data_IF_589507056100
#
_entry.id   IF_589507056100
#
_cell.length_a   1.000
_cell.length_b   1.000
_cell.length_c   1.000
_cell.angle_alpha   90.00
_cell.angle_beta   90.00
_cell.angle_gamma   90.00
#
_symmetry.space_group_name_H-M   'P 1'
#
loop_
_entity.id
_entity.type
_entity.pdbx_description
1 polymer ?
#
# COMPACT_ATOMS: atom_id res chain seq x y z
N UNK A 1 -34.52 -24.46 -65.14
CA UNK A 1 -34.81 -23.03 -64.47
C UNK A 1 -34.19 -23.47 -63.39
N UNK A 2 -32.91 -23.95 -62.65
CA UNK A 2 -31.81 -23.15 -62.89
C UNK A 2 -32.35 -22.03 -61.61
N UNK A 3 -31.84 -22.97 -60.15
CA UNK A 3 -31.44 -21.89 -58.95
C UNK A 3 -30.53 -22.88 -58.20
N UNK A 4 -29.48 -23.02 -58.88
CA UNK A 4 -28.47 -23.69 -57.09
C UNK A 4 -28.24 -23.02 -56.47
N UNK A 5 -28.81 -22.58 -55.02
CA UNK A 5 -28.09 -22.17 -54.11
C UNK A 5 -27.13 -22.49 -53.94
N UNK A 6 -25.67 -21.58 -53.88
CA UNK A 6 -24.62 -21.87 -53.62
C UNK A 6 -24.59 -21.33 -52.07
N UNK A 7 -24.20 -22.27 -50.81
CA UNK A 7 -24.04 -21.51 -49.85
C UNK A 7 -22.35 -21.97 -49.60
N UNK A 8 -21.68 -20.22 -49.58
CA UNK A 8 -20.06 -20.64 -49.62
C UNK A 8 -19.84 -20.62 -47.82
N UNK A 9 -19.35 -21.74 -47.61
CA UNK A 9 -18.59 -22.15 -46.17
C UNK A 9 -17.44 -21.18 -46.08
N UNK A 10 -17.36 -19.93 -45.41
CA UNK A 10 -16.12 -19.59 -45.42
C UNK A 10 -15.76 -19.91 -44.01
N UNK A 11 -14.12 -20.82 -43.58
CA UNK A 11 -13.59 -21.04 -42.67
C UNK A 11 -13.20 -19.85 -41.82
N UNK A 12 -13.30 -20.18 -40.84
CA UNK A 12 -13.65 -19.34 -39.75
C UNK A 12 -12.06 -19.50 -39.31
N UNK A 13 -10.77 -18.43 -39.60
CA UNK A 13 -9.75 -18.40 -39.30
C UNK A 13 -9.63 -17.76 -38.10
N UNK A 14 -9.41 -18.96 -36.81
CA UNK A 14 -9.20 -18.30 -35.19
C UNK A 14 -7.52 -17.39 -35.41
N UNK A 15 -7.92 -16.06 -35.56
CA UNK A 15 -6.65 -15.54 -35.78
C UNK A 15 -6.24 -15.52 -33.82
N UNK A 16 -5.60 -16.04 -33.82
CA UNK A 16 -4.96 -16.55 -31.63
C UNK A 16 -4.28 -14.79 -32.40
N UNK A 17 -4.82 -13.78 -31.75
CA UNK A 17 -3.72 -12.71 -31.48
C UNK A 17 -1.99 -12.85 -31.06
N UNK A 18 -1.75 -13.16 -31.19
CA UNK A 18 -0.03 -13.00 -31.31
C UNK A 18 0.04 -11.39 -31.14
N UNK A 19 0.40 -11.08 -30.22
CA UNK A 19 1.10 -10.03 -29.68
C UNK A 19 2.55 -9.95 -29.78
N UNK A 20 2.83 -9.74 -31.20
CA UNK A 20 4.24 -9.47 -31.66
C UNK A 20 4.36 -7.86 -31.57
N UNK A 21 4.65 -7.02 -31.24
CA UNK A 21 5.11 -5.42 -30.78
C UNK A 21 6.77 -5.51 -30.81
N UNK A 22 6.84 -5.62 -32.08
CA UNK A 22 8.29 -5.10 -32.72
C UNK A 22 8.30 -3.59 -32.95
N UNK A 23 8.93 -2.64 -31.49
CA UNK A 23 10.00 -1.70 -31.77
C UNK A 23 11.14 -2.08 -31.16
N UNK A 24 12.27 -1.91 -30.84
CA UNK A 24 13.45 -2.05 -30.80
C UNK A 24 14.13 -1.05 -29.56
N UNK A 25 14.18 -1.96 -28.62
CA UNK A 25 15.36 -1.76 -27.47
C UNK A 25 15.58 -0.13 -26.72
N UNK A 26 14.14 -0.33 -25.56
CA UNK A 26 14.53 0.46 -24.21
C UNK A 26 13.75 0.12 -23.27
N UNK A 27 13.24 -1.24 -23.24
CA UNK A 27 12.69 -2.14 -22.08
C UNK A 27 12.77 -3.55 -21.79
N UNK A 28 14.36 -3.57 -21.90
CA UNK A 28 15.44 -5.01 -21.59
C UNK A 28 16.22 -4.61 -21.07
N UNK A 29 16.73 -4.63 -19.76
CA UNK A 29 17.92 -4.97 -18.47
C UNK A 29 18.48 -4.65 -17.48
N UNK A 30 16.98 -5.16 -16.59
CA UNK A 30 17.88 -5.38 -15.47
C UNK A 30 18.08 -6.93 -14.91
N UNK A 31 18.36 -7.66 -15.81
CA UNK A 31 19.00 -9.12 -15.77
C UNK A 31 20.33 -8.97 -16.54
N UNK A 32 20.48 -8.10 -17.56
CA UNK A 32 21.96 -8.06 -18.40
C UNK A 32 23.01 -8.00 -17.53
N UNK A 33 22.90 -7.02 -16.32
CA UNK A 33 24.23 -7.04 -15.99
C UNK A 33 24.75 -7.16 -14.17
N UNK A 34 24.16 -8.32 -14.01
CA UNK A 34 24.22 -9.13 -13.15
C UNK A 34 25.90 -9.60 -12.81
N UNK A 35 27.16 -9.72 -12.03
CA UNK A 35 27.90 -10.31 -11.49
C UNK A 35 27.72 -11.13 -11.32
N UNK A 36 28.70 -12.60 -11.21
CA UNK A 36 28.71 -13.51 -11.34
C UNK A 36 27.98 -13.99 -9.69
N UNK A 37 28.65 -13.54 -8.82
CA UNK A 37 28.13 -13.42 -7.23
C UNK A 37 26.66 -12.98 -7.59
N UNK A 38 26.50 -11.85 -7.45
CA UNK A 38 24.37 -11.72 -7.37
C UNK A 38 23.89 -12.48 -8.37
N UNK A 39 24.42 -12.83 -9.58
CA UNK A 39 23.64 -14.15 -10.26
C UNK A 39 23.39 -15.74 -9.58
N UNK A 40 24.39 -15.97 -8.59
CA UNK A 40 24.38 -16.59 -7.47
C UNK A 40 23.64 -17.03 -6.55
N UNK A 41 23.65 -15.48 -5.89
CA UNK A 41 22.55 -15.25 -4.82
C UNK A 41 21.24 -15.25 -5.07
N UNK A 42 21.18 -14.44 -6.38
CA UNK A 42 19.47 -14.15 -7.20
C UNK A 42 19.28 -15.84 -7.47
N UNK A 43 20.11 -16.74 -7.94
CA UNK A 43 19.54 -18.14 -8.06
C UNK A 43 18.97 -18.99 -6.84
N UNK A 44 20.03 -18.87 -5.71
CA UNK A 44 19.87 -19.49 -4.30
C UNK A 44 18.29 -18.68 -3.96
N UNK A 45 18.38 -17.49 -3.93
CA UNK A 45 16.81 -17.33 -3.65
C UNK A 45 15.74 -16.87 -3.86
N UNK A 46 15.85 -16.96 -5.53
CA UNK A 46 14.64 -17.56 -6.19
C UNK A 46 14.49 -18.93 -5.94
N UNK A 47 15.14 -19.84 -5.44
CA UNK A 47 15.41 -21.50 -4.89
C UNK A 47 14.66 -21.40 -3.83
N UNK A 48 15.36 -21.21 -3.00
CA UNK A 48 15.15 -21.07 -1.47
C UNK A 48 13.52 -20.08 -1.18
N UNK A 49 13.69 -18.87 -1.44
CA UNK A 49 12.35 -18.21 -1.10
C UNK A 49 10.75 -17.64 -2.34
N UNK A 50 11.35 -18.32 -3.51
CA UNK A 50 9.97 -18.71 -4.07
C UNK A 50 9.58 -19.86 -4.87
N UNK A 51 10.78 -20.83 -4.45
CA UNK A 51 10.97 -22.58 -5.29
C UNK A 51 10.96 -22.46 -6.74
N UNK A 52 11.48 -20.97 -7.20
CA UNK A 52 11.74 -20.94 -8.42
C UNK A 52 12.98 -21.65 -8.99
N UNK A 53 12.97 -22.66 -9.57
CA UNK A 53 14.17 -22.96 -10.15
C UNK A 53 14.79 -22.49 -11.63
N UNK A 54 14.92 -21.25 -11.69
CA UNK A 54 15.41 -20.74 -12.94
C UNK A 54 16.55 -20.61 -13.56
N UNK A 55 17.09 -21.54 -14.13
CA UNK A 55 18.49 -21.67 -14.88
C UNK A 55 19.26 -20.56 -15.58
N UNK A 56 18.53 -19.90 -16.06
CA UNK A 56 18.47 -18.84 -17.40
C UNK A 56 17.66 -17.60 -16.83
N UNK A 57 18.32 -16.69 -16.39
CA UNK A 57 17.10 -15.46 -15.73
C UNK A 57 17.50 -14.13 -16.64
N UNK A 58 17.63 -14.62 -18.29
CA UNK A 58 17.91 -13.63 -19.19
C UNK A 58 16.93 -13.39 -20.11
N UNK A 59 16.04 -14.63 -20.11
CA UNK A 59 15.31 -15.04 -21.65
C UNK A 59 14.22 -16.21 -20.98
N UNK A 60 12.87 -16.19 -21.38
CA UNK A 60 11.79 -16.99 -21.34
C UNK A 60 11.26 -16.77 -19.82
N UNK A 61 11.20 -15.82 -18.70
CA UNK A 61 10.27 -15.67 -17.73
C UNK A 61 9.21 -15.18 -17.90
N UNK A 62 8.21 -15.55 -17.18
CA UNK A 62 6.43 -15.55 -17.38
C UNK A 62 6.96 -13.85 -16.40
N UNK A 63 5.73 -13.38 -16.14
CA UNK A 63 5.54 -12.11 -15.84
C UNK A 63 5.81 -11.75 -14.02
N UNK A 64 5.55 -12.85 -13.56
CA UNK A 64 5.63 -13.67 -11.80
C UNK A 64 6.99 -14.01 -11.92
N UNK A 65 7.31 -14.67 -12.64
CA UNK A 65 9.02 -14.77 -12.46
C UNK A 65 10.00 -13.17 -12.55
N UNK A 66 9.76 -12.34 -13.56
CA UNK A 66 10.88 -11.60 -13.99
C UNK A 66 10.01 -10.80 -12.59
N UNK A 67 9.11 -10.49 -12.12
CA UNK A 67 8.89 -9.90 -10.79
C UNK A 67 9.99 -10.22 -9.46
N UNK A 68 10.04 -11.81 -9.42
CA UNK A 68 10.88 -12.72 -8.78
C UNK A 68 12.16 -12.41 -8.82
N UNK A 69 12.72 -12.34 -9.98
CA UNK A 69 14.13 -12.05 -10.29
C UNK A 69 14.90 -10.78 -9.84
N UNK A 70 13.52 -9.49 -10.51
CA UNK A 70 13.88 -8.34 -10.02
C UNK A 70 13.89 -8.15 -8.41
N UNK A 71 12.94 -8.75 -7.70
CA UNK A 71 13.05 -8.90 -6.16
C UNK A 71 14.76 -9.72 -5.33
N UNK A 72 14.33 -10.38 -6.15
CA UNK A 72 15.61 -11.28 -5.54
C UNK A 72 17.23 -10.43 -6.14
N UNK A 73 16.95 -9.69 -6.79
CA UNK A 73 18.60 -8.88 -7.48
C UNK A 73 18.32 -8.11 -6.35
N UNK A 74 17.62 -6.89 -6.12
CA UNK A 74 17.87 -6.01 -5.24
C UNK A 74 18.00 -6.60 -3.44
N UNK A 75 17.51 -7.69 -3.28
CA UNK A 75 18.01 -8.31 -2.27
C UNK A 75 19.59 -8.62 -2.08
N UNK A 76 20.11 -9.30 -3.26
CA UNK A 76 21.58 -9.74 -3.08
C UNK A 76 22.70 -8.62 -3.54
N UNK A 77 22.08 -6.95 -4.06
CA UNK A 77 22.95 -6.52 -3.78
C UNK A 77 23.13 -6.16 -2.35
N UNK A 78 22.02 -6.12 -1.39
CA UNK A 78 22.53 -5.78 0.13
C UNK A 78 23.40 -6.49 0.63
N UNK A 79 24.73 -5.38 1.20
CA UNK A 79 25.45 -5.82 1.84
C UNK A 79 25.41 -6.18 3.32
N UNK A 80 25.95 -7.23 4.16
CA UNK A 80 26.10 -7.42 5.26
C UNK A 80 26.00 -6.90 6.64
N UNK A 81 26.73 -5.74 6.02
CA UNK A 81 27.02 -4.53 7.77
C UNK A 81 25.95 -3.67 8.04
N UNK A 82 24.95 -4.04 7.48
CA UNK A 82 23.57 -3.07 7.90
C UNK A 82 22.59 -4.09 8.83
N UNK A 83 23.28 -3.75 10.23
CA UNK A 83 22.33 -4.37 11.31
C UNK A 83 22.35 -3.45 12.38
N UNK A 84 21.06 -2.28 12.52
CA UNK A 84 20.93 -1.83 13.60
C UNK A 84 21.14 -2.30 14.99
N UNK A 85 21.42 -2.10 15.86
CA UNK A 85 21.22 -2.11 17.47
C UNK A 85 19.97 -1.19 17.64
N UNK A 86 19.54 -1.77 18.57
CA UNK A 86 17.86 -1.11 18.87
C UNK A 86 18.40 0.63 18.94
N UNK A 87 17.81 1.29 18.65
CA UNK A 87 17.69 2.99 19.36
C UNK A 87 16.13 3.01 19.29
N UNK A 88 15.51 3.90 20.19
CA UNK A 88 14.26 4.07 20.79
C UNK A 88 14.14 5.18 19.18
N UNK A 89 12.52 4.64 18.79
CA UNK A 89 12.44 5.48 17.84
C UNK A 89 11.69 6.71 18.51
N UNK A 90 11.19 8.03 18.67
CA UNK A 90 10.60 9.26 19.01
C UNK A 90 9.36 9.57 18.20
N UNK A 91 8.65 8.73 18.68
CA UNK A 91 7.08 8.51 18.39
C UNK A 91 6.42 9.79 18.67
N UNK A 92 6.82 10.90 18.74
CA UNK A 92 6.66 12.26 19.07
C UNK A 92 6.38 13.45 17.72
N UNK A 93 7.22 12.59 16.64
CA UNK A 93 6.91 13.47 15.39
C UNK A 93 5.61 12.77 14.16
N UNK A 94 5.10 13.40 14.11
CA UNK A 94 4.74 13.01 12.26
C UNK A 94 5.76 11.98 11.24
N UNK A 95 5.07 11.04 11.59
CA UNK A 95 6.09 10.28 10.38
C UNK A 95 6.37 10.64 8.92
N UNK A 96 5.64 12.29 8.65
CA UNK A 96 5.11 12.25 7.05
C UNK A 96 6.35 13.61 7.37
N UNK A 97 6.81 13.75 6.13
CA UNK A 97 7.68 14.63 5.37
C UNK A 97 6.71 16.34 5.21
N UNK A 98 6.99 17.28 6.23
CA UNK A 98 6.44 18.81 5.92
C UNK A 98 6.19 19.01 4.85
N UNK A 99 6.94 18.38 3.50
CA UNK A 99 6.09 19.09 2.06
C UNK A 99 5.21 18.42 1.55
N UNK A 100 4.66 17.07 2.04
CA UNK A 100 3.29 16.37 1.93
C UNK A 100 2.38 17.24 2.38
N UNK A 101 2.30 18.06 3.62
CA UNK A 101 1.06 18.46 4.00
C UNK A 101 1.06 20.15 3.17
N UNK A 102 2.03 20.27 2.36
CA UNK A 102 1.88 21.49 1.59
C UNK A 102 0.89 21.49 0.34
N UNK A 103 0.96 20.67 0.28
CA UNK A 103 0.22 19.92 -1.04
C UNK A 103 -0.53 21.04 -2.19
N UNK A 104 -1.00 21.49 -3.57
CA UNK A 104 -1.75 22.03 -3.59
C UNK A 104 -3.35 21.69 -3.66
N UNK A 105 -4.26 22.77 -3.05
CA UNK A 105 -5.54 22.50 -2.91
C UNK A 105 -6.82 23.07 -3.57
N UNK A 106 -6.07 22.98 -4.86
CA UNK A 106 -6.83 23.14 -6.08
C UNK A 106 -6.28 22.40 -7.21
N UNK A 107 -7.52 21.94 -7.65
CA UNK A 107 -6.94 20.69 -9.46
C UNK A 107 -7.92 21.46 -10.40
N UNK A 108 -6.99 21.90 -11.38
CA UNK A 108 -7.55 22.33 -12.78
C UNK A 108 -7.16 20.90 -14.13
N UNK A 109 -8.72 20.46 -14.26
CA UNK A 109 -8.11 19.58 -15.21
C UNK A 109 -7.64 19.72 -16.23
N UNK A 110 -7.76 21.41 -17.03
CA UNK A 110 -6.77 21.61 -17.74
C UNK A 110 -5.08 21.93 -17.82
N UNK A 111 -4.34 21.65 -16.41
CA UNK A 111 -3.49 21.52 -15.92
C UNK A 111 -2.73 20.82 -16.45
N UNK A 112 -1.25 20.98 -16.86
CA UNK A 112 -0.10 20.21 -17.38
C UNK A 112 0.23 19.31 -15.86
N UNK A 113 0.36 18.25 -15.90
CA UNK A 113 1.07 17.13 -15.08
C UNK A 113 2.38 17.35 -14.85
N UNK A 114 2.59 17.78 -13.67
CA UNK A 114 3.93 17.74 -13.13
C UNK A 114 5.64 17.29 -13.84
N UNK A 115 5.35 16.19 -14.33
CA UNK A 115 6.58 15.36 -14.75
C UNK A 115 6.23 14.67 -16.18
N UNK A 116 6.75 13.87 -16.74
CA UNK A 116 7.49 13.24 -18.10
C UNK A 116 6.84 11.76 -17.81
N UNK A 117 6.53 11.23 -17.14
CA UNK A 117 6.24 9.56 -17.29
C UNK A 117 5.02 9.98 -17.11
N UNK A 118 4.43 9.12 -18.50
CA UNK A 118 3.07 9.35 -19.05
C UNK A 118 1.91 8.17 -17.90
N UNK A 119 2.75 7.09 -17.29
CA UNK A 119 1.81 6.14 -16.40
C UNK A 119 1.64 7.51 -15.10
N UNK A 120 2.33 8.18 -14.33
CA UNK A 120 2.15 9.30 -13.26
C UNK A 120 1.33 10.06 -13.98
N UNK A 121 1.63 10.46 -14.87
CA UNK A 121 0.65 11.40 -16.00
C UNK A 121 -0.41 10.77 -16.02
N UNK A 122 -0.99 10.11 -15.97
CA UNK A 122 -2.72 9.72 -16.26
C UNK A 122 -2.96 9.73 -14.46
N UNK A 123 -2.40 8.90 -13.89
CA UNK A 123 -2.93 8.71 -12.50
C UNK A 123 -3.09 9.92 -11.85
N UNK A 124 -2.28 10.96 -11.94
CA UNK A 124 -2.33 12.26 -11.71
C UNK A 124 -3.79 12.90 -12.27
N UNK A 125 -3.85 12.81 -13.39
CA UNK A 125 -5.23 13.23 -13.83
C UNK A 125 -6.76 12.73 -13.65
N UNK A 126 -6.30 11.31 -13.17
CA UNK A 126 -7.51 10.31 -12.79
C UNK A 126 -7.98 10.74 -10.98
N UNK A 127 -6.86 10.76 -10.70
CA UNK A 127 -6.83 11.29 -9.61
C UNK A 127 -7.46 12.81 -8.84
N UNK A 128 -6.70 13.90 -10.04
CA UNK A 128 -7.46 15.20 -9.48
C UNK A 128 -8.96 14.65 -10.01
N UNK A 129 -9.09 14.03 -11.04
CA UNK A 129 -10.75 13.67 -11.41
C UNK A 129 -11.50 13.12 -10.03
N UNK A 130 -10.49 12.44 -9.23
CA UNK A 130 -11.24 12.22 -7.78
C UNK A 130 -11.65 10.50 -7.92
N UNK A 131 -10.96 9.63 -8.82
CA UNK A 131 -10.41 8.51 -8.32
C UNK A 131 -9.68 8.02 -7.10
N UNK A 132 -9.71 7.38 -6.63
CA UNK A 132 -9.40 7.09 -5.06
C UNK A 132 -7.96 6.16 -5.70
N UNK A 133 -9.05 5.35 -6.18
CA UNK A 133 -7.37 3.96 -6.91
C UNK A 133 -6.56 4.52 -7.38
N UNK A 134 -6.44 5.84 -8.75
CA UNK A 134 -5.60 6.58 -8.90
C UNK A 134 -4.70 6.94 -7.82
N UNK A 135 -5.17 8.28 -7.19
CA UNK A 135 -4.19 8.46 -5.95
C UNK A 135 -3.76 8.10 -5.26
N UNK A 136 -4.12 6.50 -5.23
CA UNK A 136 -3.27 5.55 -4.01
C UNK A 136 -2.28 4.78 -5.13
N UNK A 137 -2.60 4.63 -6.76
CA UNK A 137 -1.26 4.35 -7.27
C UNK A 137 -0.34 5.00 -7.63
N UNK A 138 -0.88 6.52 -7.71
CA UNK A 138 -0.02 7.93 -7.47
C UNK A 138 0.77 7.92 -6.57
N UNK A 139 0.29 7.37 -5.24
CA UNK A 139 1.32 7.86 -4.04
C UNK A 139 1.87 6.52 -3.89
N UNK A 140 1.91 5.52 -4.37
CA UNK A 140 2.78 4.34 -4.10
C UNK A 140 3.80 4.54 -5.25
N UNK A 141 3.55 5.01 -6.40
CA UNK A 141 4.62 4.92 -7.76
C UNK A 141 5.49 6.12 -7.81
N UNK A 142 4.98 7.35 -7.34
CA UNK A 142 5.39 8.22 -7.16
C UNK A 142 7.27 8.23 -6.93
N UNK A 143 7.95 9.25 -7.38
CA UNK A 143 9.44 9.67 -6.48
C UNK A 143 8.83 10.69 -5.39
N UNK A 144 9.83 9.64 -4.23
CA UNK A 144 9.57 10.77 -3.12
C UNK A 144 10.03 12.32 -3.26
N UNK A 145 8.78 13.13 -2.45
CA UNK A 145 9.40 14.40 -2.54
C UNK A 145 8.77 15.17 -3.49
N UNK A 146 8.42 13.81 -4.72
CA UNK A 146 7.75 14.92 -6.09
C UNK A 146 6.45 15.55 -5.89
N UNK A 147 6.31 16.48 -6.41
CA UNK A 147 4.74 16.97 -7.01
C UNK A 147 3.67 16.52 -7.32
N UNK A 148 4.08 14.58 -7.61
CA UNK A 148 2.91 13.60 -7.74
C UNK A 148 2.72 13.03 -6.62
N UNK A 149 3.66 12.90 -5.58
CA UNK A 149 3.68 12.11 -4.49
C UNK A 149 2.85 13.19 -3.29
N UNK A 150 3.39 14.00 -3.39
CA UNK A 150 1.95 15.47 -2.72
C UNK A 150 0.87 15.29 -3.36
N UNK A 151 0.57 15.89 -4.58
CA UNK A 151 -0.64 15.56 -5.20
C UNK A 151 -1.30 14.49 -4.75
N UNK A 152 -1.09 13.26 -4.98
CA UNK A 152 -1.81 12.23 -4.29
C UNK A 152 -1.99 11.91 -2.83
N UNK A 153 -1.28 12.26 -2.01
CA UNK A 153 -1.36 12.48 -0.63
C UNK A 153 -2.62 13.40 -0.23
N UNK A 154 -2.78 14.43 -1.20
CA UNK A 154 -3.78 15.42 -1.19
C UNK A 154 -4.92 15.32 -1.48
N UNK A 155 -5.14 13.39 -1.81
CA UNK A 155 -6.18 13.10 -2.80
C UNK A 155 -6.92 14.30 -3.94
N UNK A 156 -5.32 14.73 -4.60
CA UNK A 156 -5.93 15.68 -6.13
C UNK A 156 -6.85 17.14 -5.62
N UNK A 157 -5.46 16.95 -4.58
CA UNK A 157 -5.62 18.95 -4.28
C UNK A 157 -6.91 18.72 -2.96
N UNK A 158 -7.24 18.00 -2.25
CA UNK A 158 -8.40 18.09 -1.47
C UNK A 158 -8.09 17.62 -0.14
N UNK A 159 -6.82 18.02 0.62
CA UNK A 159 -6.05 18.24 1.20
C UNK A 159 -6.48 16.65 2.41
N UNK A 160 -6.34 15.65 2.02
CA UNK A 160 -7.10 14.50 2.30
C UNK A 160 -6.14 13.62 1.94
N UNK A 161 -6.01 12.48 3.19
CA UNK A 161 -4.57 11.89 3.23
C UNK A 161 -5.19 10.50 2.84
N UNK A 162 -6.34 10.06 2.40
CA UNK A 162 -6.99 8.75 2.43
C UNK A 162 -8.36 8.87 1.49
N UNK A 163 -7.93 8.82 0.21
CA UNK A 163 -8.66 9.02 -1.19
C UNK A 163 -9.61 8.52 -1.14
N UNK A 164 -9.71 7.00 -0.69
CA UNK A 164 -10.75 6.01 -0.92
C UNK A 164 -11.80 6.54 0.23
N UNK A 165 -11.34 6.99 1.37
CA UNK A 165 -12.66 7.43 2.35
C UNK A 165 -13.32 8.58 1.89
N UNK A 166 -12.49 10.06 0.90
CA UNK A 166 -13.01 10.85 0.76
C UNK A 166 -13.90 10.77 -1.07
N UNK A 167 -13.51 9.49 -1.64
CA UNK A 167 -14.15 9.10 -2.95
C UNK A 167 -15.22 8.50 -3.11
N UNK A 168 -15.15 7.74 -1.86
CA UNK A 168 -16.81 7.00 -1.84
C UNK A 168 -16.72 5.97 -2.39
N UNK A 169 -15.43 5.42 -2.14
CA UNK A 169 -15.28 3.30 -1.70
C UNK A 169 -16.35 2.71 -0.72
N UNK A 170 -15.59 3.49 0.45
CA UNK A 170 -16.00 3.10 1.80
C UNK A 170 -16.64 3.90 2.29
N UNK A 171 -17.20 4.54 2.43
CA UNK A 171 -18.26 5.70 3.32
C UNK A 171 -19.98 5.30 2.71
N UNK A 172 -20.59 4.26 3.90
CA UNK A 172 -21.49 4.50 3.70
C UNK A 172 -22.78 5.52 3.77
N UNK A 173 -23.04 6.49 2.65
CA UNK A 173 -23.64 7.10 2.92
C UNK A 173 -23.10 8.52 3.79
N UNK A 174 -22.60 9.42 3.13
CA UNK A 174 -22.09 11.20 4.03
C UNK A 174 -22.72 11.49 4.78
N UNK A 175 -21.82 11.65 6.17
CA UNK A 175 -22.73 12.49 7.53
C UNK A 175 -21.77 11.78 8.70
N UNK A 176 -20.48 10.92 8.61
CA UNK A 176 -19.64 11.27 9.89
C UNK A 176 -19.06 12.22 9.98
N UNK A 177 -19.37 12.55 10.96
CA UNK A 177 -18.18 14.55 11.67
C UNK A 177 -17.97 13.97 12.85
N UNK A 178 -16.71 14.87 13.28
CA UNK A 178 -16.82 14.78 14.92
C UNK A 178 -17.68 14.52 15.90
N UNK A 179 -18.79 15.24 15.64
CA UNK A 179 -20.31 15.75 16.46
C UNK A 179 -20.94 14.79 16.10
N UNK A 180 -20.84 13.44 15.23
CA UNK A 180 -21.27 11.85 15.45
C UNK A 180 -21.55 11.66 16.45
N UNK A 181 -22.89 11.18 17.13
CA UNK A 181 -22.66 10.52 18.18
C UNK A 181 -22.58 9.42 17.74
N UNK A 182 -22.33 8.19 18.60
CA UNK A 182 -21.35 6.70 18.58
C UNK A 182 -22.62 6.05 17.91
N UNK A 183 -22.36 4.65 17.74
CA UNK A 183 -23.30 3.75 17.55
C UNK A 183 -24.56 3.31 18.88
N UNK A 184 -23.84 2.94 20.29
CA UNK A 184 -24.73 2.64 21.19
C UNK A 184 -24.88 1.30 20.86
N UNK A 185 -23.39 0.33 20.20
CA UNK A 185 -23.78 -0.97 20.35
C UNK A 185 -22.83 -1.55 21.36
N UNK A 186 -21.43 -1.08 21.28
CA UNK A 186 -20.85 -1.88 22.53
C UNK A 186 -20.22 -0.48 23.28
N UNK A 187 -20.49 -0.41 24.80
CA UNK A 187 -19.73 0.45 25.49
C UNK A 187 -18.43 1.24 25.16
N UNK A 188 -17.89 0.31 25.64
CA UNK A 188 -16.33 0.32 25.31
C UNK A 188 -15.92 0.45 24.18
N UNK A 189 -16.37 1.01 22.99
CA UNK A 189 -16.40 1.25 21.63
C UNK A 189 -16.99 2.44 21.83
N UNK A 190 -17.48 2.94 21.92
CA UNK A 190 -18.36 4.02 22.70
C UNK A 190 -17.63 5.08 23.25
N UNK A 191 -17.00 4.70 24.25
CA UNK A 191 -16.18 5.38 24.92
C UNK A 191 -14.81 5.72 24.44
N UNK A 192 -14.11 4.76 23.34
CA UNK A 192 -13.12 5.54 22.31
C UNK A 192 -13.46 6.04 20.98
N UNK A 193 -14.48 5.92 20.45
CA UNK A 193 -15.25 6.88 19.23
C UNK A 193 -15.36 8.05 20.64
N UNK A 194 -16.03 8.63 21.60
CA UNK A 194 -16.07 9.95 22.05
C UNK A 194 -14.80 10.55 22.13
N UNK A 195 -13.93 9.90 23.00
CA UNK A 195 -12.36 9.89 23.17
C UNK A 195 -11.89 10.38 21.49
N UNK A 196 -12.01 9.39 20.71
CA UNK A 196 -11.45 10.28 19.10
C UNK A 196 -12.22 10.86 18.45
N UNK A 197 -13.38 11.21 19.05
CA UNK A 197 -14.36 12.62 18.07
C UNK A 197 -13.50 13.68 19.10
N UNK A 198 -13.25 13.68 20.35
CA UNK A 198 -12.51 14.79 21.08
C UNK A 198 -11.08 14.86 20.74
N UNK A 199 -10.39 14.16 19.57
CA UNK A 199 -9.14 14.18 19.42
C UNK A 199 -8.33 13.45 19.70
N UNK A 200 -8.42 12.23 20.86
CA UNK A 200 -7.40 11.25 21.24
C UNK A 200 -6.74 10.27 19.94
N UNK A 201 -6.01 10.50 19.82
CA UNK A 201 -4.67 9.69 18.62
C UNK A 201 -4.23 8.13 18.86
N UNK A 202 -4.04 7.69 20.25
CA UNK A 202 -4.92 6.46 21.08
C UNK A 202 -5.94 5.66 20.78
N UNK A 203 -6.98 6.62 21.19
CA UNK A 203 -8.30 6.22 20.88
C UNK A 203 -9.05 5.58 19.37
N UNK A 204 -8.31 6.51 18.55
CA UNK A 204 -8.85 6.67 16.90
C UNK A 204 -7.70 5.29 16.94
N UNK A 205 -6.86 5.08 17.10
CA UNK A 205 -6.26 3.75 16.90
C UNK A 205 -6.19 2.19 17.21
N UNK A 206 -7.16 2.70 18.58
CA UNK A 206 -7.01 1.61 19.51
C UNK A 206 -8.39 1.02 18.37
N UNK A 207 -9.98 1.83 17.98
CA UNK A 207 -10.48 1.74 17.65
C UNK A 207 -10.78 1.23 16.45
N UNK A 208 -9.75 1.51 15.48
CA UNK A 208 -9.04 1.14 14.12
C UNK A 208 -8.60 -0.55 13.93
N UNK A 209 -7.74 -0.60 15.60
CA UNK A 209 -7.46 -1.97 15.57
C UNK A 209 -8.46 -3.03 16.52
N UNK A 210 -9.51 -2.65 16.95
CA UNK A 210 -10.16 -3.62 17.49
C UNK A 210 -11.94 -3.47 17.15
N UNK A 211 -12.11 -2.85 16.47
CA UNK A 211 -13.38 -2.54 15.99
C UNK A 211 -13.54 -3.10 14.60
N UNK A 212 -14.68 -4.03 14.46
CA UNK A 212 -15.02 -4.95 13.58
C UNK A 212 -14.96 -4.32 12.58
N UNK A 213 -14.24 -4.86 11.47
CA UNK A 213 -13.75 -4.52 9.78
C UNK A 213 -14.99 -4.20 9.13
N UNK A 214 -15.07 -2.87 8.59
CA UNK A 214 -16.45 -2.49 7.79
C UNK A 214 -17.55 -1.75 8.78
N UNK A 215 -17.57 -2.01 10.22
CA UNK A 215 -17.98 -1.11 10.78
C UNK A 215 -17.85 0.17 10.88
N UNK A 216 -18.83 1.14 11.70
CA UNK A 216 -18.91 2.42 11.71
C UNK A 216 -18.09 3.07 12.66
N UNK A 217 -17.47 2.26 13.67
CA UNK A 217 -16.50 2.52 15.15
C UNK A 217 -15.18 2.51 13.79
N UNK A 218 -14.87 1.36 13.27
CA UNK A 218 -13.45 0.96 12.36
C UNK A 218 -13.41 2.14 11.43
N UNK A 219 -14.37 2.40 10.34
CA UNK A 219 -14.19 3.66 9.65
C UNK A 219 -14.11 4.88 10.42
N UNK A 220 -14.60 5.35 11.26
CA UNK A 220 -14.33 6.51 12.28
C UNK A 220 -13.06 6.15 13.03
N UNK A 221 -12.66 5.51 13.29
CA UNK A 221 -11.34 5.30 14.10
C UNK A 221 -10.11 6.03 12.81
N UNK A 222 -10.92 4.79 11.76
CA UNK A 222 -9.71 5.28 9.92
C UNK A 222 -9.83 6.23 9.93
N UNK A 223 -10.17 7.11 10.05
CA UNK A 223 -10.49 8.43 9.59
C UNK A 223 -10.69 9.49 10.68
N UNK A 224 -9.71 8.77 12.03
CA UNK A 224 -9.57 10.05 13.04
C UNK A 224 -10.74 11.52 13.54
N UNK A 225 -11.59 10.44 13.57
CA UNK A 225 -12.77 10.81 14.15
C UNK A 225 -13.38 11.55 13.02
N UNK A 226 -13.63 10.92 11.33
CA UNK A 226 -13.91 11.78 10.60
C UNK A 226 -13.88 12.90 9.97
N UNK A 227 -12.16 13.15 10.24
CA UNK A 227 -11.30 14.14 9.66
C UNK A 227 -10.65 13.70 8.43
N UNK A 228 -11.09 12.69 8.22
CA UNK A 228 -10.60 12.57 6.62
C UNK A 228 -9.08 12.23 6.61
N UNK A 229 -8.47 10.88 7.20
CA UNK A 229 -7.54 10.52 7.20
C UNK A 229 -7.10 9.13 8.17
N UNK A 230 -6.46 8.45 7.72
CA UNK A 230 -5.94 7.42 8.19
C UNK A 230 -4.28 7.60 9.05
N UNK A 231 -3.91 8.78 8.77
CA UNK A 231 -2.55 9.09 9.79
C UNK A 231 -3.26 10.37 10.97
N UNK A 232 -3.61 9.89 11.85
CA UNK A 232 -4.09 10.56 12.86
C UNK A 232 -3.39 11.79 13.44
N UNK A 233 -1.63 11.28 14.10
CA UNK A 233 -1.07 12.01 14.23
C UNK A 233 -0.41 13.13 13.79
N UNK A 234 -1.03 13.45 12.35
CA UNK A 234 -0.76 14.77 11.45
C UNK A 234 -1.88 16.19 11.84
N UNK A 235 -2.85 15.31 12.76
CA UNK A 235 -4.34 16.54 12.66
C UNK A 235 -4.46 16.35 14.28
N UNK A 236 -4.19 15.66 14.85
CA UNK A 236 -4.51 15.38 16.30
C UNK A 236 -3.44 15.63 16.75
N UNK A 237 -3.47 16.02 18.50
CA UNK A 237 -2.48 15.97 19.09
C UNK A 237 -1.92 14.21 19.45
N UNK A 238 -1.04 14.21 19.73
CA UNK A 238 -0.05 13.11 20.34
C UNK A 238 -0.47 12.76 21.55
N UNK A 239 -1.68 11.60 22.02
CA UNK A 239 -1.98 11.65 23.40
C UNK A 239 -1.21 9.84 23.74
N UNK A 240 -0.27 9.37 22.58
CA UNK A 240 0.27 8.28 22.87
C UNK A 240 -0.23 6.63 21.89
N UNK A 241 0.22 5.55 22.28
CA UNK A 241 0.22 4.24 21.05
C UNK A 241 -1.27 4.27 21.41
N UNK A 242 -1.89 3.31 21.43
CA UNK A 242 -2.95 2.50 21.07
C UNK A 242 -2.77 1.31 22.05
N UNK A 243 -3.21 1.22 23.28
CA UNK A 243 -2.77 -0.25 24.32
C UNK A 243 -2.72 -1.38 23.73
N UNK A 244 -3.64 -1.58 23.17
CA UNK A 244 -3.59 -3.35 21.70
C UNK A 244 -2.26 -3.06 21.02
N UNK A 245 -1.49 -2.31 20.90
CA UNK A 245 -0.21 -2.31 20.07
C UNK A 245 0.63 -3.22 21.08
N UNK A 246 0.69 -2.81 22.54
CA UNK A 246 1.37 -3.41 23.11
C UNK A 246 1.96 -5.55 23.32
N UNK A 247 0.48 -5.66 22.90
CA UNK A 247 0.65 -7.18 22.44
C UNK A 247 1.00 -7.68 20.89
N UNK A 248 1.43 -6.84 20.60
CA UNK A 248 1.71 -7.06 18.98
C UNK A 248 3.58 -6.87 19.31
N UNK A 249 4.15 -7.64 17.97
CA UNK A 249 5.73 -7.25 18.18
C UNK A 249 5.79 -8.05 16.77
N UNK A 250 6.52 -7.18 16.13
CA UNK A 250 7.34 -7.63 14.81
C UNK A 250 8.38 -9.02 14.85
N UNK A 251 9.04 -9.13 15.69
CA UNK A 251 9.01 -10.95 15.78
C UNK A 251 8.44 -11.78 16.33
N UNK A 252 7.04 -11.94 16.37
CA UNK A 252 5.86 -12.76 16.69
C UNK A 252 5.63 -13.66 15.44
N UNK A 253 5.63 -14.68 15.95
CA UNK A 253 5.41 -16.18 15.30
C UNK A 253 4.20 -15.80 13.71
N UNK A 254 4.08 -16.49 13.25
CA UNK A 254 2.64 -16.29 12.32
C UNK A 254 1.95 -17.17 13.22
N UNK A 255 0.12 -16.97 12.87
CA UNK A 255 -0.76 -18.01 13.26
C UNK A 255 -0.66 -19.87 12.74
N UNK A 256 -0.13 -19.91 11.13
CA UNK A 256 0.29 -21.24 11.11
C UNK A 256 -1.27 -21.34 10.22
N UNK A 257 -2.02 -20.29 10.00
CA UNK A 257 -3.39 -21.11 9.55
C UNK A 257 -3.94 -20.79 8.20
N UNK A 258 -2.67 -19.91 7.03
CA UNK A 258 -2.68 -19.46 5.84
C UNK A 258 -1.09 -19.17 5.65
N UNK A 259 -0.30 -20.30 4.66
CA UNK A 259 0.60 -19.80 3.71
C UNK A 259 1.05 -18.92 3.63
N UNK A 260 0.26 -17.96 2.42
CA UNK A 260 0.91 -16.50 2.31
C UNK A 260 0.30 -15.86 2.99
N UNK A 261 -0.47 -15.26 4.34
CA UNK A 261 -0.94 -14.39 5.32
C UNK A 261 0.40 -15.03 6.13
N UNK A 262 1.23 -15.75 6.32
CA UNK A 262 2.13 -16.33 7.00
C UNK A 262 3.40 -15.54 6.44
N UNK A 263 3.26 -15.79 5.40
CA UNK A 263 4.56 -15.77 4.78
C UNK A 263 4.35 -13.92 4.47
N UNK A 264 3.13 -13.04 4.04
CA UNK A 264 3.38 -11.95 4.43
C UNK A 264 3.30 -11.27 5.92
N UNK A 265 3.09 -11.78 6.73
CA UNK A 265 3.00 -11.52 8.01
C UNK A 265 4.79 -11.68 8.55
N UNK A 266 5.78 -12.21 8.00
CA UNK A 266 7.21 -12.56 7.94
C UNK A 266 7.29 -10.99 7.45
N UNK A 267 6.83 -11.07 5.84
CA UNK A 267 7.56 -9.61 5.22
C UNK A 267 7.51 -8.59 6.12
N UNK A 268 5.60 -8.66 6.65
CA UNK A 268 5.62 -7.09 7.27
C UNK A 268 6.41 -7.26 8.72
N UNK A 269 6.78 -8.01 9.59
CA UNK A 269 7.40 -7.66 10.17
C UNK A 269 8.95 -7.53 9.88
N UNK A 270 9.12 -7.58 8.95
CA UNK A 270 10.38 -7.11 8.27
C UNK A 270 10.15 -6.04 7.65
N UNK A 271 9.41 -5.30 8.17
CA UNK A 271 9.51 -3.78 7.45
C UNK A 271 9.11 -3.71 5.83
N UNK A 272 8.72 -4.36 5.46
CA UNK A 272 7.95 -4.95 4.03
C UNK A 272 6.40 -3.95 4.10
N UNK A 273 6.23 -2.94 3.67
CA UNK A 273 4.74 -2.20 3.59
C UNK A 273 4.00 -2.39 2.49
N UNK A 274 4.45 -2.46 1.66
CA UNK A 274 3.44 -3.69 0.45
C UNK A 274 2.68 -5.46 1.41
N UNK A 275 3.72 -5.39 2.16
CA UNK A 275 2.94 -6.57 2.88
C UNK A 275 2.10 -6.65 3.76
N UNK A 276 2.43 -5.65 4.79
CA UNK A 276 1.83 -5.00 5.35
C UNK A 276 0.21 -4.40 5.00
N UNK A 277 0.11 -3.72 4.39
CA UNK A 277 -0.88 -3.42 3.22
C UNK A 277 -1.86 -4.71 2.82
N UNK A 278 -1.01 -5.77 1.95
CA UNK A 278 -1.62 -6.98 1.44
C UNK A 278 -1.95 -7.78 2.49
N UNK A 279 -1.29 -7.82 3.71
CA UNK A 279 -2.18 -8.45 4.93
C UNK A 279 -3.24 -7.77 5.28
N UNK A 280 -2.99 -6.86 5.63
CA UNK A 280 -4.41 -5.84 6.15
C UNK A 280 -5.74 -5.76 5.06
N UNK A 281 -5.44 -6.00 3.82
CA UNK A 281 -6.38 -6.01 2.74
C UNK A 281 -6.98 -7.81 2.76
N UNK A 282 -5.97 -8.59 2.73
CA UNK A 282 -6.48 -9.77 2.07
C UNK A 282 -6.59 -11.27 3.43
N UNK A 283 -6.35 -10.88 4.70
CA UNK A 283 -6.73 -11.37 5.85
C UNK A 283 -7.87 -11.63 6.29
N UNK A 284 -8.33 -12.66 7.03
CA UNK A 284 -9.66 -13.02 6.99
C UNK A 284 -10.60 -11.73 7.64
N UNK A 285 -11.53 -10.81 8.08
CA UNK A 285 -12.07 -9.96 9.05
C UNK A 285 -11.70 -10.39 10.28
N UNK A 286 -11.46 -9.26 11.09
CA UNK A 286 -10.92 -9.70 12.23
C UNK A 286 -9.97 -10.31 13.18
N UNK A 287 -9.29 -11.10 11.99
CA UNK A 287 -8.58 -11.54 12.41
C UNK A 287 -7.13 -10.47 12.89
N UNK A 288 -5.82 -11.41 13.58
CA UNK A 288 -4.66 -11.05 13.77
C UNK A 288 -3.82 -10.89 12.30
N UNK A 289 -4.10 -11.47 11.97
CA UNK A 289 -3.23 -10.87 10.32
C UNK A 289 -3.73 -9.24 10.30
N UNK A 290 -4.88 -9.11 9.81
CA UNK A 290 -5.54 -7.58 9.46
C UNK A 290 -5.23 -6.85 11.01
N UNK A 291 -4.96 -7.31 11.84
CA UNK A 291 -4.10 -6.00 13.07
C UNK A 291 -3.17 -5.77 13.19
N UNK A 292 -2.11 -7.13 12.68
CA UNK A 292 -0.90 -7.00 12.58
C UNK A 292 -0.29 -6.36 11.26
N UNK A 293 -1.16 -6.19 10.25
CA UNK A 293 -1.24 -5.70 8.63
C UNK A 293 -1.49 -4.34 9.14
N UNK A 294 -2.52 -3.76 9.80
CA UNK A 294 -2.75 -2.61 10.34
C UNK A 294 -2.05 -1.96 10.92
N UNK A 295 -1.52 -2.43 12.18
CA UNK A 295 -0.31 -1.87 13.33
C UNK A 295 1.27 -2.40 12.61
N UNK A 296 1.29 -2.29 11.37
CA UNK A 296 2.86 -2.41 10.86
C UNK A 296 3.65 -3.06 11.27
N UNK A 297 2.84 -4.30 11.27
CA UNK A 297 3.93 -5.22 12.13
C UNK A 297 4.27 -5.38 13.91
N UNK A 298 3.09 -4.46 14.28
CA UNK A 298 3.08 -4.36 15.72
C UNK A 298 3.65 -3.59 16.08
N UNK A 299 4.24 -1.99 15.36
CA UNK A 299 5.22 -0.92 15.60
C UNK A 299 4.57 0.23 15.98
N UNK A 300 3.40 0.81 15.17
CA UNK A 300 2.58 1.79 14.72
C UNK A 300 0.83 1.54 13.81
N UNK A 301 0.03 2.71 14.32
CA UNK A 301 -1.01 2.07 13.53
C UNK A 301 -0.88 2.94 11.81
N UNK A 302 -0.91 2.03 11.16
CA UNK A 302 -0.78 2.39 9.75
C UNK A 302 -1.06 3.82 9.26
N UNK A 303 -0.01 4.63 8.24
CA UNK A 303 0.46 4.02 6.95
C UNK A 303 1.76 3.28 7.15
N UNK A 304 2.00 1.88 6.71
CA UNK A 304 3.56 1.30 7.49
C UNK A 304 4.86 2.21 6.18
N UNK A 305 3.94 2.68 5.02
CA UNK A 305 5.31 2.78 4.04
C UNK A 305 6.34 4.23 4.30
N UNK A 306 5.60 4.91 5.25
CA UNK A 306 5.99 6.29 5.81
C UNK A 306 6.49 5.72 6.83
N UNK A 307 6.58 5.30 7.98
CA UNK A 307 6.80 4.71 9.14
C UNK A 307 8.53 3.84 8.53
N UNK A 308 8.63 3.37 7.34
CA UNK A 308 9.18 2.15 7.35
C UNK A 308 10.23 3.08 6.56
N UNK A 309 9.74 4.18 6.12
CA UNK A 309 11.04 4.92 5.03
C UNK A 309 11.98 5.48 6.32
N UNK A 310 11.26 5.97 7.24
CA UNK A 310 11.62 6.84 8.27
C UNK A 310 12.91 6.18 8.92
N UNK A 311 12.26 5.16 9.54
CA UNK A 311 13.28 3.65 10.68
C UNK A 311 14.70 3.90 9.33
N UNK A 312 14.49 3.34 8.22
CA UNK A 312 16.06 3.88 7.26
C UNK A 312 16.33 4.28 6.99
N UNK A 313 15.50 6.30 7.66
CA UNK A 313 16.44 7.04 7.27
C UNK A 313 17.41 8.06 8.37
N UNK A 314 16.78 7.40 9.15
CA UNK A 314 17.50 7.81 10.72
C UNK A 314 18.70 6.60 11.03
N UNK A 315 18.49 5.87 9.63
CA UNK A 315 20.45 5.08 9.73
C UNK A 315 21.52 5.66 9.79
N UNK A 316 22.53 6.14 10.42
CA UNK A 316 23.25 6.52 10.36
C UNK A 316 24.77 6.49 9.32
#
# INVERSE_FOLDING_TARGET
>A
MKGRLIIWLLPLLISSCSYGTSTPNEGQQFTSSLTEQERACVQDRLLTGWELNLTNLTNDLSPDEEIAVDMATELCRLTPSDQPTQLQTDNEKPQVPEELLQAPSTFDPTDAPPGKDPLLDEYWRECGLGDAKACDNLFYSAPRGSDYEQFAFSCGGRRNMDCSLLLGIDQPNGDLSPLTPPPGDDEELDKLWANCADGSTSSCGELRLTATSGSLYSQFGTSCGARGTTYCTLILEYDGEPPSLNELKPSMEPPGEDELLDQLWVLCGNQDARSCKDLAKYGPADSIYIKFGISCGGRSVAPCARLFADLTSESP
#
